data_IF_684308572711
#
_entry.id   IF_684308572711
#
_cell.length_a   1.000
_cell.length_b   1.000
_cell.length_c   1.000
_cell.angle_alpha   90.00
_cell.angle_beta   90.00
_cell.angle_gamma   90.00
#
_symmetry.space_group_name_H-M   'P 1'
#
loop_
_entity.id
_entity.type
_entity.pdbx_description
1 polymer ?
#
# COMPACT_ATOMS: atom_id res chain seq x y z
N UNK A 1 2.71 -19.95 -11.19
CA UNK A 1 1.33 -20.19 -10.05
C UNK A 1 0.22 -19.37 -10.95
N UNK A 2 -1.22 -20.39 -10.63
CA UNK A 2 -2.35 -20.16 -10.77
C UNK A 2 -2.53 -19.43 -8.92
N UNK A 3 -2.62 -18.04 -8.91
CA UNK A 3 -2.73 -17.40 -7.60
C UNK A 3 -4.09 -17.71 -7.21
N UNK A 4 -4.66 -18.50 -6.55
CA UNK A 4 -6.42 -18.36 -5.74
C UNK A 4 -6.57 -16.74 -5.58
N UNK A 5 -7.65 -15.78 -6.31
CA UNK A 5 -8.22 -14.61 -5.58
C UNK A 5 -8.18 -14.62 -4.17
N UNK A 6 -8.07 -13.84 -3.43
CA UNK A 6 -8.30 -13.82 -2.38
C UNK A 6 -9.22 -12.71 -1.89
N UNK A 7 -9.06 -11.56 -2.89
CA UNK A 7 -9.54 -10.61 -2.64
C UNK A 7 -9.41 -9.66 -4.03
N UNK A 8 -10.71 -8.59 -4.18
CA UNK A 8 -10.70 -7.95 -5.29
C UNK A 8 -10.15 -6.19 -4.95
N UNK A 9 -9.68 -5.29 -6.17
CA UNK A 9 -10.21 -4.21 -5.63
C UNK A 9 -10.22 -4.09 -7.26
N UNK A 10 -12.02 -2.66 -7.32
CA UNK A 10 -11.84 -2.02 -8.02
C UNK A 10 -11.58 -0.78 -8.13
N UNK A 11 -10.63 -0.05 -9.24
CA UNK A 11 -10.21 1.32 -9.20
C UNK A 11 -10.53 1.96 -10.39
N UNK A 12 -10.94 3.33 -10.22
CA UNK A 12 -11.32 4.12 -11.39
C UNK A 12 -10.33 4.90 -11.78
N UNK A 13 -10.21 5.38 -12.95
CA UNK A 13 -9.08 5.77 -13.53
C UNK A 13 -8.37 6.95 -13.25
N UNK A 14 -9.88 7.82 -12.29
CA UNK A 14 -9.50 9.66 -12.70
C UNK A 14 -9.22 9.94 -11.03
N UNK A 15 -9.11 9.62 -10.12
CA UNK A 15 -8.24 10.22 -9.09
C UNK A 15 -8.16 9.50 -7.50
N UNK A 16 -7.31 9.94 -7.09
CA UNK A 16 -6.84 10.01 -5.48
C UNK A 16 -7.73 10.15 -4.38
N UNK A 17 -9.24 10.72 -4.96
CA UNK A 17 -9.64 11.41 -3.92
C UNK A 17 -10.74 10.66 -3.66
N UNK A 18 -11.00 9.44 -3.94
CA UNK A 18 -12.36 8.47 -3.98
C UNK A 18 -11.74 7.31 -2.71
N UNK A 19 -12.70 6.65 -2.19
CA UNK A 19 -12.46 5.76 -1.02
C UNK A 19 -11.83 4.71 -2.13
N UNK A 20 -11.03 3.60 -1.23
CA UNK A 20 -10.55 2.35 -1.98
C UNK A 20 -11.40 1.39 -1.58
N UNK A 21 -12.03 0.28 -2.23
CA UNK A 21 -12.53 -0.56 -1.42
C UNK A 21 -11.67 -2.13 -1.85
N UNK A 22 -11.71 -2.68 -0.82
CA UNK A 22 -11.09 -4.35 -1.05
C UNK A 22 -12.47 -5.06 -1.05
N UNK A 23 -12.68 -5.90 -1.94
CA UNK A 23 -13.86 -6.71 -1.65
C UNK A 23 -13.42 -8.43 -1.91
N UNK A 24 -14.57 -9.44 -1.41
CA UNK A 24 -14.07 -10.70 -1.53
C UNK A 24 -13.56 -11.31 -2.93
N UNK A 25 -14.09 -10.62 -3.62
CA UNK A 25 -14.35 -11.12 -5.10
C UNK A 25 -14.43 -9.98 -6.15
N UNK A 26 -14.74 -10.39 -7.31
CA UNK A 26 -14.57 -9.48 -8.80
C UNK A 26 -16.45 -9.12 -9.05
N UNK A 27 -17.23 -9.67 -7.73
CA UNK A 27 -18.27 -9.12 -8.53
C UNK A 27 -18.74 -7.84 -7.00
N UNK A 28 -18.12 -7.43 -6.67
CA UNK A 28 -18.30 -6.20 -5.79
C UNK A 28 -18.90 -6.46 -4.91
N UNK A 29 -19.79 -7.32 -4.59
CA UNK A 29 -21.01 -7.22 -3.66
C UNK A 29 -20.40 -7.23 -2.29
N UNK A 30 -19.80 -7.62 -1.84
CA UNK A 30 -19.48 -7.85 -0.10
C UNK A 30 -17.29 -6.60 -0.40
N UNK A 31 -18.16 -5.89 0.11
CA UNK A 31 -16.90 -4.78 0.95
C UNK A 31 -16.37 -5.27 2.25
N UNK A 32 -14.67 -5.98 2.39
CA UNK A 32 -14.37 -6.22 3.45
C UNK A 32 -13.44 -4.85 4.23
N UNK A 33 -12.58 -3.86 3.12
CA UNK A 33 -12.18 -3.17 3.73
C UNK A 33 -12.65 -1.74 3.27
N UNK A 34 -12.43 -0.90 3.46
CA UNK A 34 -12.05 0.88 3.02
C UNK A 34 -11.40 1.33 3.57
N UNK A 35 -10.34 1.66 2.44
CA UNK A 35 -8.75 2.92 2.75
C UNK A 35 -9.83 3.99 2.15
N UNK A 36 -9.69 5.03 3.47
CA UNK A 36 -10.18 6.61 3.15
C UNK A 36 -9.39 7.29 3.17
N UNK A 37 -9.23 8.61 2.91
CA UNK A 37 -8.11 9.62 2.84
C UNK A 37 -9.12 10.10 4.28
N UNK A 38 -8.01 10.66 5.32
CA UNK A 38 -8.72 11.79 5.95
C UNK A 38 -8.60 13.40 5.84
N UNK A 39 -7.31 14.01 5.07
CA UNK A 39 -7.21 14.68 4.71
C UNK A 39 -5.94 15.32 3.88
N UNK A 40 -6.32 15.48 2.11
CA UNK A 40 -5.96 15.65 1.19
C UNK A 40 -5.19 16.93 1.28
N UNK A 41 -3.99 17.38 1.89
CA UNK A 41 -3.18 18.33 2.09
C UNK A 41 -2.27 17.68 1.15
N UNK A 42 -1.65 18.21 0.12
CA UNK A 42 -1.16 16.87 -1.19
C UNK A 42 0.55 16.92 -0.56
N UNK A 43 0.75 16.90 0.12
CA UNK A 43 2.12 16.54 0.97
C UNK A 43 2.54 15.50 2.14
N UNK A 44 1.04 15.16 2.79
CA UNK A 44 0.65 14.60 3.55
C UNK A 44 -0.34 13.83 4.14
N UNK A 45 -1.15 12.74 2.91
CA UNK A 45 -1.95 12.39 3.22
C UNK A 45 -1.88 10.89 4.03
N UNK A 46 -3.04 11.42 4.40
CA UNK A 46 -3.10 9.95 6.00
C UNK A 46 -4.52 9.39 5.15
N UNK A 47 -4.19 7.97 5.35
CA UNK A 47 -5.00 7.00 4.73
C UNK A 47 -5.81 5.72 5.66
N UNK A 48 -6.54 5.68 6.30
CA UNK A 48 -7.51 5.05 7.47
C UNK A 48 -7.88 3.58 6.70
N UNK A 49 -7.59 2.53 6.93
CA UNK A 49 -7.67 1.00 7.15
C UNK A 49 -8.66 0.74 8.06
N UNK A 50 -10.27 0.81 7.21
CA UNK A 50 -11.01 0.14 7.95
C UNK A 50 -12.33 -1.27 7.84
N UNK A 51 -12.46 -1.56 8.90
CA UNK A 51 -13.07 -2.87 8.38
C UNK A 51 -14.63 -2.12 8.23
N UNK A 52 -14.83 -2.81 7.19
CA UNK A 52 -16.38 -2.64 6.30
C UNK A 52 -17.51 -2.91 7.43
N UNK A 53 -17.10 -4.37 8.14
CA UNK A 53 -18.29 -5.23 9.09
C UNK A 53 -18.72 -4.50 10.37
N UNK A 54 -17.45 -3.82 11.02
CA UNK A 54 -17.60 -3.16 12.17
C UNK A 54 -17.62 -1.53 11.98
N UNK A 55 -17.07 -0.97 11.06
CA UNK A 55 -16.85 0.36 10.90
C UNK A 55 -16.08 0.73 11.54
N UNK A 56 -14.95 0.03 11.97
CA UNK A 56 -13.92 0.68 13.42
C UNK A 56 -12.38 0.95 12.23
N UNK A 57 -11.72 1.77 12.61
CA UNK A 57 -10.17 1.88 12.09
C UNK A 57 -9.53 0.41 12.71
N UNK A 58 -8.88 0.05 11.66
CA UNK A 58 -7.79 -0.79 12.18
C UNK A 58 -6.24 -0.50 12.34
N UNK A 59 -5.85 0.72 11.70
CA UNK A 59 -4.87 1.31 11.60
C UNK A 59 -4.80 2.29 10.42
N UNK A 60 -3.72 3.17 10.08
CA UNK A 60 -3.30 4.00 9.44
C UNK A 60 -1.84 4.09 7.89
N UNK A 61 -2.20 4.56 6.85
CA UNK A 61 -0.88 4.91 6.45
C UNK A 61 -0.52 6.25 6.33
N UNK A 62 0.59 6.68 6.75
CA UNK A 62 0.85 8.23 6.49
C UNK A 62 1.81 8.56 5.55
N UNK A 63 1.82 9.15 4.21
CA UNK A 63 2.80 9.81 3.47
C UNK A 63 3.43 10.49 4.32
N UNK A 64 5.24 10.37 4.01
CA UNK A 64 6.00 11.47 4.94
C UNK A 64 6.23 12.58 3.86
N UNK A 65 6.04 13.61 4.29
CA UNK A 65 6.09 14.61 3.35
C UNK A 65 7.28 15.67 3.21
N UNK A 66 7.80 15.71 2.26
CA UNK A 66 9.06 16.60 1.85
C UNK A 66 10.58 15.87 1.91
N UNK A 67 10.41 14.83 2.85
CA UNK A 67 11.67 13.91 2.94
C UNK A 67 11.83 12.92 2.20
N UNK A 68 11.08 12.87 1.49
CA UNK A 68 10.46 11.53 0.72
C UNK A 68 11.02 12.14 -0.68
N UNK A 69 11.62 12.69 -1.13
CA UNK A 69 12.23 13.30 -2.37
C UNK A 69 13.01 12.37 -3.05
N UNK A 70 13.83 11.43 -2.23
CA UNK A 70 15.08 10.27 -2.24
C UNK A 70 14.33 8.64 -2.77
N UNK A 71 13.31 8.82 -1.77
CA UNK A 71 12.21 7.41 -1.44
C UNK A 71 10.78 7.38 -1.22
N UNK A 72 10.36 6.43 -1.59
CA UNK A 72 8.71 6.97 -0.58
C UNK A 72 8.39 5.82 0.70
N UNK A 73 8.51 7.01 1.38
CA UNK A 73 8.17 6.40 3.37
C UNK A 73 6.67 6.67 3.53
N UNK A 74 6.30 5.72 4.11
CA UNK A 74 4.90 5.63 4.94
C UNK A 74 5.23 5.07 6.19
N UNK A 75 4.50 6.38 7.26
CA UNK A 75 4.48 5.93 8.63
C UNK A 75 3.32 4.73 8.82
N UNK A 76 3.33 3.94 9.81
CA UNK A 76 2.49 2.71 10.16
C UNK A 76 1.82 3.32 11.30
N UNK A 77 0.48 3.54 11.50
CA UNK A 77 -0.17 4.43 12.99
C UNK A 77 -0.91 3.43 13.11
N UNK A 78 -1.09 3.02 14.80
CA UNK A 78 -2.21 2.68 15.26
C UNK A 78 -3.68 3.42 15.23
N UNK A 79 -4.63 2.81 15.81
CA UNK A 79 -5.82 3.28 16.08
C UNK A 79 -6.07 4.35 16.75
N UNK A 80 -5.48 4.88 17.33
CA UNK A 80 -5.00 5.99 18.31
C UNK A 80 -3.92 7.17 18.01
N UNK A 81 -3.41 6.82 16.14
CA UNK A 81 -2.64 7.40 15.53
C UNK A 81 -1.39 7.74 16.10
N UNK A 82 -0.65 6.80 16.52
CA UNK A 82 0.59 6.63 17.06
C UNK A 82 1.83 5.95 16.10
N UNK A 83 2.53 6.13 15.25
CA UNK A 83 3.10 5.34 14.86
C UNK A 83 3.99 4.28 15.90
N UNK A 84 3.80 3.13 14.68
CA UNK A 84 4.55 1.86 15.19
C UNK A 84 5.10 1.39 14.17
N UNK A 85 5.67 1.48 13.10
CA UNK A 85 6.48 1.37 11.98
C UNK A 85 6.32 2.09 11.09
N UNK A 86 7.37 2.13 10.07
CA UNK A 86 7.48 2.30 8.56
C UNK A 86 7.26 1.36 7.19
N UNK A 87 6.55 1.55 6.32
CA UNK A 87 6.99 1.21 4.71
C UNK A 87 7.88 2.11 4.14
N UNK A 88 9.34 1.80 3.47
CA UNK A 88 10.24 2.66 3.21
C UNK A 88 10.48 1.69 1.51
N UNK A 89 10.79 2.76 0.48
CA UNK A 89 11.13 2.39 -0.85
C UNK A 89 13.04 1.93 -1.07
N UNK A 90 13.15 0.55 -1.24
CA UNK A 90 14.23 0.34 -1.67
C UNK A 90 14.81 0.60 -2.60
N UNK A 91 14.14 0.40 -3.64
CA UNK A 91 14.28 0.99 -5.26
C UNK A 91 15.06 2.84 -5.04
N UNK A 92 15.58 2.86 -5.52
CA UNK A 92 16.33 4.02 -6.00
C UNK A 92 15.68 4.97 -6.90
N UNK A 93 14.64 5.80 -5.83
CA UNK A 93 13.06 6.02 -6.71
C UNK A 93 13.47 7.37 -7.51
N UNK A 94 14.67 8.09 -7.41
CA UNK A 94 14.90 8.53 -8.64
C UNK A 94 16.23 8.00 -9.81
N UNK A 95 15.82 6.88 -9.76
CA UNK A 95 16.57 5.51 -11.22
C UNK A 95 15.39 5.63 -11.74
N UNK A 96 14.19 5.33 -11.04
CA UNK A 96 12.72 4.89 -11.88
C UNK A 96 12.27 6.73 -11.66
N UNK A 97 12.42 7.36 -11.53
CA UNK A 97 12.04 8.48 -11.68
C UNK A 97 12.78 9.41 -13.28
N UNK A 98 13.89 9.36 -13.13
CA UNK A 98 14.65 10.58 -14.21
C UNK A 98 15.52 9.58 -15.67
N UNK A 99 15.97 8.40 -14.90
CA UNK A 99 16.71 7.87 -16.09
C UNK A 99 15.77 7.04 -17.37
N UNK A 100 16.20 7.17 -18.57
CA UNK A 100 15.93 6.05 -19.30
C UNK A 100 15.27 4.83 -19.23
N UNK A 101 13.99 4.40 -19.57
CA UNK A 101 13.02 3.11 -19.19
C UNK A 101 13.13 3.10 -16.90
N UNK A 102 13.92 3.85 -16.64
CA UNK A 102 13.48 3.49 -15.27
C UNK A 102 12.11 3.00 -14.66
N UNK A 103 11.34 3.52 -15.57
CA UNK A 103 10.00 3.24 -15.15
C UNK A 103 9.59 1.30 -15.19
N UNK A 104 10.54 0.89 -15.70
CA UNK A 104 10.45 -0.40 -16.02
C UNK A 104 11.22 -1.52 -14.72
N UNK A 105 11.58 -0.49 -14.00
CA UNK A 105 12.56 -1.37 -12.65
C UNK A 105 11.27 -1.71 -11.84
N UNK A 106 11.00 -2.77 -11.04
CA UNK A 106 10.40 -3.31 -10.24
C UNK A 106 10.42 -2.61 -8.82
N UNK A 107 9.27 -1.69 -8.28
CA UNK A 107 9.17 -1.16 -7.16
C UNK A 107 9.65 -2.42 -6.11
N UNK A 108 10.80 -2.02 -5.02
CA UNK A 108 10.55 -3.36 -3.62
C UNK A 108 10.46 -1.94 -2.38
N UNK A 109 9.67 -2.79 -2.07
CA UNK A 109 10.08 -1.83 -0.37
C UNK A 109 9.65 -3.24 0.72
N UNK A 110 10.16 -2.28 1.73
CA UNK A 110 10.31 -3.40 3.22
C UNK A 110 9.24 -2.31 3.61
N UNK A 111 8.93 -3.06 5.37
CA UNK A 111 7.99 -2.76 6.01
C UNK A 111 8.91 -2.50 7.95
N UNK A 112 9.54 -1.73 8.63
CA UNK A 112 10.40 -1.62 9.57
C UNK A 112 9.09 -1.42 10.84
N UNK A 113 8.89 -2.44 11.75
CA UNK A 113 8.36 -2.66 12.92
C UNK A 113 9.27 -2.90 13.83
N UNK A 114 9.33 -1.90 14.97
CA UNK A 114 10.40 -2.72 15.84
C UNK A 114 10.23 -3.86 16.79
N UNK A 115 11.20 -4.60 17.25
CA UNK A 115 11.10 -5.98 18.04
C UNK A 115 10.36 -6.81 16.81
N UNK A 116 10.32 -6.89 15.40
CA UNK A 116 10.00 -7.89 14.57
C UNK A 116 10.98 -8.35 12.96
N UNK A 117 10.64 -9.38 12.49
CA UNK A 117 11.10 -9.52 11.12
C UNK A 117 10.55 -8.88 10.16
N UNK A 118 11.34 -8.27 9.19
CA UNK A 118 11.09 -7.25 8.28
C UNK A 118 10.20 -7.87 7.41
N UNK A 119 9.41 -7.39 6.86
CA UNK A 119 7.89 -7.69 5.92
C UNK A 119 8.58 -7.24 4.45
N UNK A 120 8.24 -7.57 3.21
CA UNK A 120 9.01 -7.35 2.08
C UNK A 120 7.71 -7.30 1.33
N UNK A 121 7.47 -6.10 0.45
CA UNK A 121 6.41 -5.90 -0.60
C UNK A 121 7.74 -5.70 -2.25
N UNK A 122 7.39 -6.55 -2.72
CA UNK A 122 8.45 -6.77 -4.18
C UNK A 122 7.41 -6.82 -4.93
N UNK A 123 7.55 -5.89 -5.92
CA UNK A 123 6.78 -5.74 -6.94
C UNK A 123 7.47 -6.85 -8.34
N UNK A 124 6.93 -7.60 -8.96
CA UNK A 124 7.04 -8.42 -10.41
C UNK A 124 7.19 -7.95 -11.60
N UNK A 125 8.06 -7.89 -12.36
CA UNK A 125 8.01 -7.16 -13.87
C UNK A 125 7.22 -7.73 -14.37
N UNK A 126 5.85 -7.23 -15.17
CA UNK A 126 5.34 -7.81 -16.16
C UNK A 126 4.40 -6.52 -16.80
N UNK A 127 4.63 -7.00 -17.91
CA UNK A 127 4.10 -5.74 -18.95
C UNK A 127 2.47 -5.71 -19.29
N UNK A 128 1.77 -6.63 -18.67
CA UNK A 128 0.55 -6.77 -18.66
C UNK A 128 -0.15 -6.69 -17.76
N UNK A 129 0.34 -7.45 -16.10
CA UNK A 129 -0.38 -7.17 -15.28
C UNK A 129 0.53 -6.96 -14.09
N UNK A 130 0.34 -5.85 -13.45
CA UNK A 130 1.41 -5.83 -12.39
C UNK A 130 0.76 -6.62 -11.07
N UNK A 131 2.17 -6.96 -10.32
CA UNK A 131 1.91 -8.36 -9.77
C UNK A 131 2.66 -7.75 -8.34
N UNK A 132 2.10 -7.52 -6.77
CA UNK A 132 3.27 -7.58 -6.18
C UNK A 132 2.80 -8.66 -4.94
N UNK A 133 3.90 -9.45 -4.75
CA UNK A 133 4.75 -10.77 -3.70
C UNK A 133 5.12 -9.77 -2.33
N UNK A 134 4.22 -9.96 -1.09
CA UNK A 134 4.10 -9.51 -0.08
C UNK A 134 4.78 -10.88 0.84
N UNK A 135 5.38 -10.90 0.93
CA UNK A 135 6.79 -11.98 2.44
C UNK A 135 6.30 -11.61 3.73
N UNK A 136 6.11 -12.50 4.22
CA UNK A 136 5.87 -12.16 5.42
C UNK A 136 6.05 -13.36 6.45
N UNK A 137 6.98 -12.83 7.76
CA UNK A 137 7.87 -13.88 8.35
C UNK A 137 6.85 -14.65 9.13
N UNK A 138 7.38 -15.67 8.85
CA UNK A 138 6.39 -17.09 10.24
C UNK A 138 6.61 -16.33 11.72
N UNK A 139 5.43 -16.28 11.94
CA UNK A 139 5.00 -15.86 13.21
C UNK A 139 5.01 -14.22 13.43
N UNK A 140 4.90 -13.48 12.52
CA UNK A 140 4.57 -12.01 12.34
C UNK A 140 3.00 -11.87 12.90
N UNK A 141 3.48 -10.41 13.99
CA UNK A 141 2.13 -10.60 15.07
C UNK A 141 1.11 -9.50 14.11
N UNK A 142 1.41 -8.67 12.85
CA UNK A 142 0.47 -7.89 11.98
C UNK A 142 -0.79 -7.97 11.84
N UNK A 143 -1.68 -7.04 12.15
CA UNK A 143 -2.84 -7.57 11.50
C UNK A 143 -2.57 -7.28 9.83
N UNK A 144 -3.22 -8.87 9.21
CA UNK A 144 -3.39 -9.10 8.33
C UNK A 144 -4.32 -8.27 7.30
N UNK A 145 -5.72 -7.97 7.85
CA UNK A 145 -6.22 -6.58 7.08
C UNK A 145 -5.54 -5.26 6.94
N UNK A 146 -5.06 -4.87 7.90
CA UNK A 146 -3.76 -3.57 8.16
C UNK A 146 -3.11 -3.59 6.90
N UNK A 147 -2.10 -4.79 7.06
CA UNK A 147 -0.94 -4.98 6.00
C UNK A 147 -1.83 -5.24 4.32
N UNK A 148 -2.73 -5.82 3.96
CA UNK A 148 -3.25 -5.66 2.57
C UNK A 148 -3.82 -4.40 2.35
N UNK A 149 -4.31 -3.62 3.11
CA UNK A 149 -4.96 -2.43 2.84
C UNK A 149 -3.73 -1.31 2.57
N UNK A 150 -2.29 -1.05 3.59
CA UNK A 150 -1.59 -1.10 3.11
C UNK A 150 -0.62 -0.67 1.53
N UNK A 151 -0.84 -2.74 1.58
CA UNK A 151 -0.15 -3.24 -0.23
C UNK A 151 -1.18 -2.55 -1.16
N UNK A 152 -2.71 -2.84 -0.88
CA UNK A 152 -3.75 -2.23 -1.75
C UNK A 152 -3.86 -0.51 -2.32
N UNK A 153 -3.44 0.32 -1.17
CA UNK A 153 -2.76 1.44 -1.03
C UNK A 153 -1.25 1.76 -1.71
N UNK A 154 -0.31 1.14 -1.40
CA UNK A 154 0.25 1.29 -2.62
C UNK A 154 0.74 0.89 -3.84
N UNK A 155 0.08 0.11 -4.33
CA UNK A 155 -0.65 -0.23 -5.12
C UNK A 155 -1.06 0.13 -6.31
N UNK A 156 -2.07 1.53 -5.39
CA UNK A 156 -3.29 1.90 -6.41
C UNK A 156 -2.10 3.34 -6.59
N UNK A 157 -1.34 3.93 -5.96
CA UNK A 157 -0.54 4.80 -6.17
C UNK A 157 0.85 4.48 -7.35
N UNK A 158 1.56 3.44 -7.10
CA UNK A 158 2.52 3.13 -7.78
C UNK A 158 1.62 3.41 -9.71
N UNK A 159 0.56 2.44 -9.54
CA UNK A 159 -0.18 2.42 -10.89
C UNK A 159 -0.13 3.68 -11.39
N UNK A 160 -0.15 4.57 -10.76
CA UNK A 160 -0.67 6.16 -11.49
C UNK A 160 0.76 6.67 -11.32
N UNK A 161 1.32 6.89 -10.78
CA UNK A 161 3.08 7.21 -11.13
C UNK A 161 3.75 6.86 -12.45
N UNK A 162 3.35 6.02 -12.80
CA UNK A 162 3.77 4.77 -14.12
C UNK A 162 3.21 5.02 -15.50
N UNK A 163 1.72 5.90 -15.24
CA UNK A 163 0.76 5.86 -16.04
C UNK A 163 1.28 7.33 -16.74
#
# INVERSE_FOLDING_TARGET
MEGNIVAYCKQKRFRLKEDIFLYSDESCTTALLNIKARNIIDFSATYDIIDVSSGEILGSAKRKGLKSLLKDTWKLLDVNGNQYGEMIEDSNALVRRFVPFGKWIPARYHMEIPGTAEITLNQLFNPFIRRTVVTIPQGHQIDRRVLVGIALLNASIEGRQSS
#
